data_IF_205484470550
#
_entry.id   IF_205484470550
#
_cell.length_a   1.000
_cell.length_b   1.000
_cell.length_c   1.000
_cell.angle_alpha   90.00
_cell.angle_beta   90.00
_cell.angle_gamma   90.00
#
_symmetry.space_group_name_H-M   'P 1'
#
loop_
_entity.id
_entity.type
_entity.pdbx_description
1 polymer ?
#
# COMPACT_ATOMS: atom_id res chain seq x y z
N UNK A 1 7.71 3.07 12.37
CA UNK A 1 6.48 4.78 11.94
C UNK A 1 6.09 4.62 10.38
N UNK A 2 7.10 4.89 9.14
CA UNK A 2 6.95 5.09 8.14
C UNK A 2 5.82 4.37 7.15
N UNK A 3 5.89 2.68 7.97
CA UNK A 3 5.49 1.82 7.35
C UNK A 3 3.39 1.86 7.97
N UNK A 4 3.29 2.35 9.17
CA UNK A 4 2.30 2.59 9.27
C UNK A 4 1.51 3.92 8.96
N UNK A 5 2.10 5.06 8.81
CA UNK A 5 1.93 6.42 7.83
C UNK A 5 1.61 6.19 6.11
N UNK A 6 2.15 4.99 5.44
CA UNK A 6 1.75 4.72 4.51
C UNK A 6 0.52 3.48 4.44
N UNK A 7 0.55 2.67 4.78
CA UNK A 7 0.12 1.10 5.20
C UNK A 7 -1.52 1.20 5.90
N UNK A 8 -1.38 2.69 7.15
CA UNK A 8 -2.55 2.18 8.12
C UNK A 8 -1.69 1.71 9.44
N UNK A 9 -2.00 1.99 10.72
CA UNK A 9 -1.57 0.77 12.02
C UNK A 9 -2.41 -0.20 11.51
N UNK A 10 -1.80 -1.12 12.21
CA UNK A 10 -1.99 -2.76 12.12
C UNK A 10 -2.49 -3.04 13.39
N UNK A 11 -3.74 -2.70 14.15
CA UNK A 11 -4.17 -3.10 15.53
C UNK A 11 -4.26 -4.51 15.69
N UNK A 12 -3.71 -4.89 16.92
CA UNK A 12 -4.00 -6.27 17.47
C UNK A 12 -4.61 -6.22 18.59
N UNK A 13 -5.75 -6.64 18.81
CA UNK A 13 -6.65 -6.56 19.49
C UNK A 13 -6.90 -8.13 20.75
N UNK A 14 -6.64 -8.03 21.88
CA UNK A 14 -6.47 -8.97 23.08
C UNK A 14 -6.86 -8.57 23.97
N UNK A 15 -7.60 -10.07 24.78
CA UNK A 15 -7.85 -9.76 26.49
C UNK A 15 -7.40 -10.35 27.47
N UNK A 16 -7.21 -9.52 28.63
CA UNK A 16 -6.62 -10.24 29.39
C UNK A 16 -7.80 -10.14 31.00
N UNK A 17 -8.44 -10.99 31.42
CA UNK A 17 -9.34 -10.98 32.43
C UNK A 17 -10.30 -9.82 31.56
N UNK A 18 -10.40 -8.58 32.80
CA UNK A 18 -11.48 -7.43 32.23
C UNK A 18 -11.14 -6.37 31.48
N UNK A 19 -9.53 -6.60 30.83
CA UNK A 19 -8.94 -5.35 30.32
C UNK A 19 -8.71 -5.96 29.08
N UNK A 20 -9.32 -4.94 27.96
CA UNK A 20 -8.99 -5.05 26.27
C UNK A 20 -7.53 -4.40 26.18
N UNK A 21 -6.52 -5.32 25.45
CA UNK A 21 -5.11 -4.02 25.07
C UNK A 21 -5.33 -4.43 23.10
N UNK A 22 -5.11 -3.70 23.14
CA UNK A 22 -4.77 -3.09 21.60
C UNK A 22 -3.32 -2.24 21.34
N UNK A 23 -2.20 -3.25 20.94
CA UNK A 23 -1.14 -2.70 19.91
C UNK A 23 -0.88 -2.55 18.90
N UNK A 24 0.13 -1.84 18.12
CA UNK A 24 0.22 -2.16 16.84
C UNK A 24 1.27 -3.00 16.67
N UNK A 25 0.63 -4.29 15.57
CA UNK A 25 1.93 -5.01 15.52
C UNK A 25 2.92 -4.75 14.31
N UNK A 26 3.19 -3.53 14.37
CA UNK A 26 4.34 -2.91 13.56
C UNK A 26 5.44 -2.29 14.45
N UNK A 27 4.89 -2.45 15.85
CA UNK A 27 5.25 -1.81 17.31
C UNK A 27 6.04 -0.31 17.15
N UNK A 28 5.10 0.53 16.52
CA UNK A 28 4.99 1.71 16.06
C UNK A 28 4.70 2.44 17.76
N UNK A 29 4.54 1.70 18.84
CA UNK A 29 4.16 2.55 20.01
C UNK A 29 2.47 2.95 19.91
N UNK A 30 1.64 2.71 18.68
CA UNK A 30 0.41 3.33 18.50
C UNK A 30 -0.33 1.79 19.36
N UNK A 31 -1.46 2.10 20.08
CA UNK A 31 -2.03 1.10 20.89
C UNK A 31 -2.46 1.81 22.46
N UNK A 32 -2.98 0.61 23.07
CA UNK A 32 -3.96 1.50 23.93
C UNK A 32 -4.74 -0.26 25.15
N UNK A 33 -5.41 0.23 25.98
CA UNK A 33 -6.30 -0.44 26.68
C UNK A 33 -7.35 -0.30 27.31
N UNK A 34 -8.27 -0.65 27.66
CA UNK A 34 -9.64 -0.78 27.88
C UNK A 34 -10.39 -1.59 28.72
N UNK A 35 -10.63 -1.04 30.09
CA UNK A 35 -10.91 -2.05 30.95
C UNK A 35 -12.56 -2.11 31.02
N UNK A 36 -13.18 -3.22 31.36
CA UNK A 36 -14.56 -3.58 31.43
C UNK A 36 -15.34 -4.10 32.76
N UNK A 37 -16.44 -4.01 32.66
CA UNK A 37 -16.90 -4.66 34.13
C UNK A 37 -16.55 -6.19 34.00
N UNK A 38 -16.97 -6.83 32.82
CA UNK A 38 -16.88 -8.41 32.64
C UNK A 38 -15.33 -8.40 31.85
N UNK A 39 -14.56 -9.98 32.62
CA UNK A 39 -13.58 -10.75 31.57
C UNK A 39 -14.76 -11.34 30.08
N UNK A 40 -15.79 -11.84 30.35
CA UNK A 40 -16.32 -11.95 28.97
C UNK A 40 -16.61 -11.33 27.84
N UNK A 41 -16.72 -9.61 28.01
CA UNK A 41 -17.54 -8.37 27.78
C UNK A 41 -15.77 -8.37 27.07
N UNK A 42 -14.91 -8.08 27.90
CA UNK A 42 -13.57 -7.78 27.32
C UNK A 42 -13.13 -8.75 26.22
N UNK A 43 -13.53 -10.06 26.19
CA UNK A 43 -13.20 -11.35 25.19
C UNK A 43 -13.85 -10.95 23.77
N UNK A 44 -15.16 -10.70 24.09
CA UNK A 44 -16.15 -10.88 23.29
C UNK A 44 -16.07 -9.64 21.91
N UNK A 45 -15.56 -8.72 22.67
CA UNK A 45 -14.62 -7.51 21.64
C UNK A 45 -13.49 -7.61 21.10
N UNK A 46 -12.79 -8.36 22.00
CA UNK A 46 -11.25 -7.99 21.48
C UNK A 46 -11.63 -9.22 20.29
N UNK A 47 -12.18 -10.39 20.14
CA UNK A 47 -12.16 -11.11 19.33
C UNK A 47 -13.22 -10.67 17.98
N UNK A 48 -14.09 -9.76 18.09
CA UNK A 48 -15.14 -9.18 17.48
C UNK A 48 -14.14 -8.08 16.49
N UNK A 49 -13.21 -7.40 17.37
CA UNK A 49 -12.31 -6.30 16.60
C UNK A 49 -11.24 -6.90 15.83
N UNK A 50 -10.70 -7.99 16.38
CA UNK A 50 -9.38 -8.87 15.58
C UNK A 50 -9.77 -9.58 14.36
N UNK A 51 -11.07 -10.36 14.64
CA UNK A 51 -11.58 -11.03 13.20
C UNK A 51 -11.55 -9.75 12.35
N UNK A 52 -12.43 -7.98 12.45
CA UNK A 52 -12.87 -7.20 11.42
C UNK A 52 -11.61 -6.45 10.96
N UNK A 53 -10.35 -6.15 11.57
CA UNK A 53 -8.87 -5.73 11.63
C UNK A 53 -8.75 -6.74 10.68
N UNK A 54 -8.49 -7.72 10.57
CA UNK A 54 -7.54 -9.19 9.56
C UNK A 54 -8.16 -8.59 8.42
N UNK A 55 -9.84 -8.57 8.45
CA UNK A 55 -10.64 -8.16 6.60
C UNK A 55 -9.91 -7.17 6.13
N UNK A 56 -10.06 -6.31 6.96
CA UNK A 56 -10.15 -4.87 6.01
C UNK A 56 -8.67 -4.63 5.99
N UNK A 57 -7.40 -5.43 6.55
CA UNK A 57 -6.26 -5.30 6.06
C UNK A 57 -5.74 -5.62 4.50
N UNK A 58 -6.62 -7.08 4.02
CA UNK A 58 -6.87 -7.60 2.61
C UNK A 58 -7.78 -6.79 1.90
N UNK A 59 -8.68 -5.66 1.91
CA UNK A 59 -8.70 -5.05 1.56
C UNK A 59 -8.73 -3.42 0.66
N UNK A 60 -7.81 -3.26 2.03
CA UNK A 60 -7.07 -1.35 1.72
C UNK A 60 -5.59 -1.78 0.96
N UNK A 61 -5.04 -2.95 0.65
CA UNK A 61 -3.60 -3.25 -0.12
C UNK A 61 -3.75 -3.96 -1.36
N UNK A 62 -4.27 -3.50 -3.04
CA UNK A 62 -4.00 -3.73 -3.59
C UNK A 62 -3.68 -2.59 -4.92
N UNK A 63 -3.87 -1.67 -4.90
CA UNK A 63 -4.22 -0.39 -5.99
C UNK A 63 -2.77 1.08 -5.47
N UNK A 64 -2.16 0.63 -4.73
CA UNK A 64 -1.17 1.86 -4.32
C UNK A 64 0.21 1.52 -4.35
N UNK A 65 -0.04 0.25 -5.03
CA UNK A 65 1.48 -0.31 -5.88
C UNK A 65 1.88 -0.50 -7.37
N UNK A 66 0.73 0.09 -8.36
CA UNK A 66 1.01 -0.09 -9.45
C UNK A 66 1.02 1.06 -10.37
N UNK A 67 0.83 2.17 -9.46
CA UNK A 67 0.90 3.46 -10.41
C UNK A 67 2.09 4.24 -10.67
N UNK A 68 3.18 3.86 -10.43
CA UNK A 68 4.65 4.04 -10.75
C UNK A 68 5.23 3.09 -12.47
N UNK A 69 4.52 1.81 -12.02
CA UNK A 69 5.06 0.68 -13.10
C UNK A 69 4.38 1.76 -14.10
N UNK A 70 2.83 1.92 -14.78
CA UNK A 70 1.85 2.64 -15.50
C UNK A 70 2.85 3.71 -15.97
N UNK A 71 3.32 4.95 -14.77
CA UNK A 71 4.01 5.95 -15.29
C UNK A 71 5.53 5.32 -16.55
N UNK A 72 6.29 4.29 -15.46
CA UNK A 72 7.29 4.38 -16.40
C UNK A 72 7.03 3.46 -17.89
N UNK A 73 6.03 2.64 -18.25
CA UNK A 73 5.92 2.50 -19.39
C UNK A 73 5.40 3.40 -20.06
N UNK A 74 4.49 4.26 -20.07
CA UNK A 74 4.41 5.70 -20.50
C UNK A 74 4.90 6.89 -21.07
N UNK A 75 6.18 6.45 -20.16
CA UNK A 75 7.91 7.38 -20.81
C UNK A 75 7.96 6.64 -21.74
N UNK A 76 8.75 5.17 -21.72
CA UNK A 76 9.10 4.32 -22.73
C UNK A 76 8.99 4.59 -24.05
N UNK A 77 7.54 4.43 -23.85
CA UNK A 77 6.78 4.14 -25.50
C UNK A 77 6.62 5.81 -26.52
N UNK A 78 6.78 6.79 -25.30
CA UNK A 78 7.51 8.36 -26.08
C UNK A 78 9.17 8.30 -26.47
N UNK A 79 9.66 7.91 -25.43
CA UNK A 79 11.44 8.08 -26.02
C UNK A 79 11.46 6.87 -27.30
N UNK A 80 10.91 5.51 -27.19
CA UNK A 80 10.96 5.03 -28.49
C UNK A 80 10.48 5.73 -29.72
N UNK A 81 9.54 6.37 -29.77
CA UNK A 81 8.54 6.91 -30.83
C UNK A 81 9.67 8.28 -31.55
N UNK A 82 10.11 9.18 -30.49
CA UNK A 82 11.05 9.67 -30.45
C UNK A 82 12.44 9.53 -31.58
N UNK A 83 13.14 8.52 -31.07
CA UNK A 83 14.09 7.57 -31.72
C UNK A 83 13.53 7.37 -32.64
N UNK A 84 12.55 6.98 -32.90
CA UNK A 84 12.23 6.36 -34.69
C UNK A 84 12.19 7.27 -35.72
N UNK A 85 11.59 8.47 -35.21
CA UNK A 85 11.00 9.54 -35.80
C UNK A 85 12.57 10.51 -36.76
N UNK A 86 12.89 10.61 -35.22
CA UNK A 86 14.83 10.64 -35.87
C UNK A 86 15.19 10.09 -36.85
N UNK A 87 15.14 8.76 -36.16
CA UNK A 87 16.09 7.69 -37.33
C UNK A 87 15.60 8.04 -39.21
N UNK A 88 14.25 7.76 -38.83
CA UNK A 88 13.21 7.90 -40.33
C UNK A 88 13.88 9.54 -41.04
N UNK A 89 13.82 10.58 -40.44
CA UNK A 89 14.66 11.74 -40.83
C UNK A 89 15.66 12.23 -41.02
N UNK A 90 16.60 11.18 -40.61
CA UNK A 90 18.17 10.92 -40.79
C UNK A 90 18.28 10.31 -42.33
N UNK A 91 17.18 8.96 -41.95
CA UNK A 91 17.83 7.94 -43.76
C UNK A 91 17.06 9.54 -44.87
N UNK A 92 15.86 9.72 -44.52
CA UNK A 92 15.50 10.69 -45.58
C UNK A 92 16.48 11.47 -46.08
N UNK A 93 16.81 12.50 -45.00
CA UNK A 93 18.59 13.15 -45.30
C UNK A 93 19.04 12.80 -46.22
N UNK A 94 20.28 11.62 -45.39
CA UNK A 94 20.87 11.15 -46.31
C UNK A 94 20.35 10.68 -47.84
N UNK A 95 19.09 10.05 -48.11
CA UNK A 95 18.82 9.89 -49.47
C UNK A 95 18.76 11.08 -50.38
N UNK A 96 18.15 12.31 -49.70
CA UNK A 96 18.21 13.76 -50.08
C UNK A 96 19.52 14.47 -50.30
N UNK A 97 20.95 13.87 -49.96
CA UNK A 97 22.21 14.19 -50.17
C UNK A 97 22.90 13.54 -51.37
N UNK A 98 22.30 12.20 -51.94
CA UNK A 98 22.76 11.68 -52.85
C UNK A 98 22.01 12.00 -54.28
N UNK A 99 20.95 12.90 -54.23
CA UNK A 99 20.29 13.00 -55.58
C UNK A 99 20.94 14.49 -55.86
#
# INVERSE_FOLDING_TARGET
MLACRIFGHDYRFTAEGTTMRWSCVRECGAGGAKEYDAAARAQRYARAFDRKDTDDLGRRAPLIGLFPLRMIRAMRERIGREGAARERAAREQAGRRQA
#
